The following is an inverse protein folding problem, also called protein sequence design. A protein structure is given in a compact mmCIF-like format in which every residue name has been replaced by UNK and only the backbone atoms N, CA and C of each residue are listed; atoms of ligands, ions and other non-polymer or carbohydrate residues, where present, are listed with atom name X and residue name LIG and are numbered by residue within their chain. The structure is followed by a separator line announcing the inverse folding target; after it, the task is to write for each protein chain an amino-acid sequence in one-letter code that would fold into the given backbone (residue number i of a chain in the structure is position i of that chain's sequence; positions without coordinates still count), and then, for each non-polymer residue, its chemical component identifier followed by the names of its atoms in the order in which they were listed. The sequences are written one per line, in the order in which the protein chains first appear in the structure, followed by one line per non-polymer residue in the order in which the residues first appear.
data_IF_134606090571
#
_entry.id   IF_134606090571
#
_cell.length_a   1.000
_cell.length_b   1.000
_cell.length_c   1.000
_cell.angle_alpha   90.00
_cell.angle_beta   90.00
_cell.angle_gamma   90.00
#
_symmetry.space_group_name_H-M   'P 1'
#
loop_
_entity.id
_entity.type
_entity.pdbx_description
1 polymer ?
#
# COMPACT_ATOMS: atom_id res chain seq x y z
N UNK A 1 -0.86 13.34 -9.11
CA UNK A 1 -0.18 12.01 -9.03
C UNK A 1 0.38 11.47 -10.25
N UNK A 2 1.29 11.62 -10.28
CA UNK A 2 1.58 9.91 -11.17
C UNK A 2 0.81 9.16 -12.11
N UNK A 3 0.57 9.21 -13.17
CA UNK A 3 -0.01 8.76 -14.54
C UNK A 3 0.64 7.71 -15.23
N UNK A 4 0.34 5.96 -14.99
CA UNK A 4 0.80 4.90 -15.98
C UNK A 4 1.16 5.55 -17.24
N UNK A 5 2.09 5.28 -18.02
CA UNK A 5 2.10 5.49 -19.38
C UNK A 5 1.64 4.19 -20.06
N UNK A 6 0.98 4.16 -21.18
CA UNK A 6 0.53 2.45 -21.67
C UNK A 6 0.88 2.50 -23.18
N UNK A 7 1.96 1.84 -23.47
CA UNK A 7 2.35 1.73 -24.59
C UNK A 7 1.65 0.94 -25.75
N UNK A 8 0.75 1.60 -26.42
CA UNK A 8 -0.23 0.54 -27.44
C UNK A 8 0.26 -0.35 -28.87
N UNK A 9 1.45 0.18 -29.06
CA UNK A 9 1.78 0.02 -29.98
C UNK A 9 2.50 -1.27 -30.27
N UNK A 10 2.64 -1.96 -28.78
CA UNK A 10 2.66 -3.78 -28.79
C UNK A 10 1.58 -4.64 -28.84
N UNK A 11 1.20 -4.41 -30.09
CA UNK A 11 0.45 -5.10 -30.93
C UNK A 11 1.05 -6.97 -31.19
N UNK A 12 1.15 -7.84 -30.55
CA UNK A 12 1.48 -8.64 -30.92
C UNK A 12 2.65 -10.03 -30.60
N UNK A 13 2.47 -11.03 -30.04
CA UNK A 13 3.48 -11.59 -29.85
C UNK A 13 4.84 -11.36 -30.11
N UNK A 14 5.49 -10.88 -29.33
CA UNK A 14 7.00 -10.83 -29.08
C UNK A 14 6.90 -10.43 -27.21
N UNK A 15 8.08 -11.37 -26.85
CA UNK A 15 8.28 -11.15 -25.44
C UNK A 15 8.89 -9.98 -25.02
N UNK A 16 8.21 -8.92 -24.51
CA UNK A 16 9.11 -7.55 -24.36
C UNK A 16 10.04 -8.11 -23.09
N UNK A 17 11.44 -7.77 -23.26
CA UNK A 17 12.77 -8.22 -22.70
C UNK A 17 12.47 -7.35 -21.60
N UNK A 18 11.54 -6.35 -21.54
CA UNK A 18 11.53 -5.63 -20.36
C UNK A 18 10.31 -5.00 -20.03
N UNK A 19 9.99 -5.11 -19.16
CA UNK A 19 8.97 -4.30 -18.99
C UNK A 19 9.01 -2.94 -18.39
N UNK A 20 9.18 -2.08 -19.26
CA UNK A 20 9.17 -0.18 -19.38
C UNK A 20 7.94 -0.28 -18.51
N UNK A 21 7.69 0.34 -17.52
CA UNK A 21 6.42 0.71 -16.38
C UNK A 21 7.36 2.35 -16.56
N UNK A 22 6.45 3.07 -17.38
CA UNK A 22 6.36 4.38 -17.61
C UNK A 22 5.37 5.35 -16.58
N UNK A 23 5.73 6.03 -15.71
CA UNK A 23 4.73 7.03 -15.34
C UNK A 23 5.23 8.42 -15.64
N UNK A 24 4.18 9.35 -15.49
CA UNK A 24 4.05 10.53 -16.13
C UNK A 24 4.04 11.35 -14.87
N UNK A 25 4.38 12.88 -14.63
CA UNK A 25 3.48 13.89 -13.62
C UNK A 25 4.22 15.37 -14.41
N UNK A 26 3.28 16.18 -14.52
CA UNK A 26 3.68 17.35 -15.34
C UNK A 26 4.49 18.42 -14.73
N UNK A 27 4.79 18.29 -12.84
CA UNK A 27 5.98 18.65 -12.29
C UNK A 27 7.14 17.89 -11.82
N UNK A 28 6.90 17.13 -13.28
CA UNK A 28 8.54 15.59 -12.72
C UNK A 28 9.43 15.98 -13.82
N UNK A 29 10.33 16.74 -13.94
CA UNK A 29 11.20 17.23 -14.87
C UNK A 29 12.68 17.15 -14.89
N UNK A 30 13.28 16.20 -15.77
CA UNK A 30 14.92 16.73 -15.21
C UNK A 30 15.22 17.66 -14.69
N UNK A 31 16.22 18.14 -14.14
CA UNK A 31 17.07 18.67 -13.82
C UNK A 31 16.30 20.01 -13.21
N UNK A 32 14.65 20.01 -12.79
CA UNK A 32 14.09 20.74 -12.11
C UNK A 32 13.42 20.45 -11.06
N UNK A 33 14.09 20.13 -9.64
CA UNK A 33 13.92 20.06 -8.69
C UNK A 33 12.94 20.75 -8.14
N UNK A 34 12.85 22.01 -7.74
CA UNK A 34 11.96 23.06 -7.49
C UNK A 34 10.54 22.58 -7.58
N UNK A 35 10.27 22.21 -8.86
CA UNK A 35 9.13 21.65 -9.19
C UNK A 35 8.84 20.54 -8.48
N UNK A 36 9.24 19.75 -7.86
CA UNK A 36 8.99 18.33 -6.48
C UNK A 36 8.20 19.30 -5.83
N UNK A 37 8.37 20.08 -5.29
CA UNK A 37 7.27 20.90 -4.15
C UNK A 37 5.90 20.65 -4.22
N UNK A 38 5.80 20.41 -5.76
CA UNK A 38 4.31 20.54 -5.89
C UNK A 38 3.50 19.36 -6.43
N UNK A 39 4.23 18.29 -5.98
CA UNK A 39 3.91 17.03 -6.13
C UNK A 39 3.07 16.48 -4.92
N UNK A 40 2.22 16.60 -4.85
CA UNK A 40 0.94 16.63 -3.22
C UNK A 40 0.57 15.02 -3.77
N UNK A 41 1.22 14.24 -2.26
CA UNK A 41 0.52 12.83 -1.74
C UNK A 41 -0.80 13.11 -1.92
N UNK A 42 -2.11 12.01 -2.78
CA UNK A 42 -3.00 12.02 -2.41
C UNK A 42 -3.51 11.68 -1.09
N UNK A 43 -3.99 12.77 0.15
CA UNK A 43 -4.35 12.35 1.56
C UNK A 43 -5.81 11.51 1.13
N UNK A 44 -6.02 10.32 0.85
CA UNK A 44 -7.72 9.41 1.77
C UNK A 44 -7.96 10.43 2.75
N UNK A 45 -8.93 11.50 2.33
CA UNK A 45 -9.68 12.11 3.55
C UNK A 45 -10.43 10.79 4.10
N UNK A 46 -10.36 10.10 5.22
CA UNK A 46 -10.96 10.03 6.41
C UNK A 46 -10.32 11.10 7.38
N UNK A 47 -11.51 12.02 7.58
CA UNK A 47 -11.75 12.79 8.96
C UNK A 47 -10.99 14.15 8.94
N UNK A 48 -11.64 15.52 8.69
CA UNK A 48 -11.54 16.69 9.12
C UNK A 48 -11.30 16.45 10.63
N UNK A 49 -9.84 17.29 11.12
CA UNK A 49 -9.64 17.06 12.87
C UNK A 49 -8.31 18.08 12.30
N UNK A 50 -8.69 19.61 13.30
CA UNK A 50 -7.79 20.57 13.08
C UNK A 50 -6.45 20.39 12.96
N UNK A 51 -5.63 20.93 11.91
CA UNK A 51 -4.75 20.95 11.23
C UNK A 51 -3.92 21.73 12.26
N UNK A 52 -2.85 20.77 13.11
CA UNK A 52 -1.69 20.74 13.96
C UNK A 52 -0.52 21.06 13.08
N UNK A 53 -0.38 21.84 12.03
CA UNK A 53 0.74 22.61 11.35
C UNK A 53 1.94 21.97 11.62
N UNK A 54 2.78 20.73 11.14
CA UNK A 54 3.67 20.31 11.74
C UNK A 54 4.77 21.00 10.56
N UNK A 55 5.10 22.17 10.86
CA UNK A 55 6.24 22.65 9.83
C UNK A 55 7.74 21.82 9.81
N UNK A 56 8.30 21.18 8.56
CA UNK A 56 9.59 20.62 8.62
C UNK A 56 10.04 21.99 9.73
N UNK A 57 10.55 21.73 11.07
CA UNK A 57 11.12 22.59 11.79
C UNK A 57 12.88 22.13 11.52
N UNK A 58 13.49 22.66 10.53
CA UNK A 58 14.94 22.99 10.48
C UNK A 58 15.55 23.38 11.59
N UNK A 59 15.29 22.88 12.88
CA UNK A 59 16.17 23.15 14.02
C UNK A 59 16.66 21.88 14.51
N UNK A 60 18.25 21.65 14.40
CA UNK A 60 19.31 20.93 15.21
C UNK A 60 18.79 21.51 16.55
N UNK A 61 18.25 20.55 17.55
CA UNK A 61 18.38 20.83 18.70
C UNK A 61 19.85 21.15 19.14
N UNK A 62 19.92 22.43 19.76
CA UNK A 62 21.33 22.54 20.44
C UNK A 62 21.53 21.54 21.25
N UNK A 63 23.04 21.24 21.35
CA UNK A 63 23.17 20.38 22.35
C UNK A 63 22.22 20.24 23.76
N UNK A 64 21.53 19.99 24.46
CA UNK A 64 21.37 19.85 25.63
C UNK A 64 23.01 20.76 26.84
N UNK A 65 23.10 21.75 27.67
CA UNK A 65 24.11 22.00 28.70
C UNK A 65 24.14 20.50 29.51
N UNK A 66 25.00 20.42 29.98
CA UNK A 66 25.78 19.23 30.31
C UNK A 66 24.87 19.38 31.78
N UNK A 67 24.04 18.37 32.32
CA UNK A 67 23.48 18.71 33.92
C UNK A 67 24.92 18.64 35.16
N UNK A 68 25.00 19.67 36.00
CA UNK A 68 25.74 19.95 36.74
C UNK A 68 25.51 18.91 37.83
N UNK A 69 26.81 18.27 38.17
CA UNK A 69 26.97 16.51 38.83
C UNK A 69 26.38 16.64 40.43
N UNK A 70 26.05 17.72 41.05
CA UNK A 70 25.25 18.05 42.22
C UNK A 70 23.82 18.43 42.46
N UNK A 71 22.90 18.37 41.44
CA UNK A 71 21.44 18.44 41.32
C UNK A 71 20.88 16.82 41.61
N UNK A 72 20.38 17.15 42.84
CA UNK A 72 19.32 16.04 42.95
C UNK A 72 18.42 15.23 41.76
N UNK A 73 18.48 14.00 40.87
CA UNK A 73 17.92 13.99 39.65
C UNK A 73 16.65 13.79 39.57
N UNK A 74 15.95 14.96 39.03
CA UNK A 74 14.30 14.57 38.56
C UNK A 74 14.38 13.21 38.11
N UNK A 75 13.23 12.63 38.54
CA UNK A 75 12.40 11.58 37.88
C UNK A 75 13.15 11.77 36.64
N UNK A 76 13.33 10.24 35.28
CA UNK A 76 13.65 10.19 34.22
C UNK A 76 12.26 10.76 33.68
N UNK A 77 12.25 12.14 33.00
CA UNK A 77 11.41 12.32 32.27
C UNK A 77 11.14 11.34 31.00
N UNK A 78 9.84 11.45 30.71
CA UNK A 78 9.50 9.86 29.82
C UNK A 78 9.87 10.38 28.27
N UNK A 79 11.18 9.65 28.18
CA UNK A 79 10.93 10.13 26.79
C UNK A 79 10.23 10.03 25.78
N UNK A 80 10.13 11.42 25.05
CA UNK A 80 8.55 11.44 24.10
C UNK A 80 9.26 10.09 23.08
N UNK A 81 8.61 9.17 22.57
CA UNK A 81 8.47 7.93 21.98
C UNK A 81 8.67 8.36 20.87
N UNK A 82 10.12 8.31 20.58
CA UNK A 82 10.44 9.46 19.08
C UNK A 82 9.87 8.64 18.15
N UNK A 83 8.96 7.96 17.95
CA UNK A 83 8.47 7.81 16.12
C UNK A 83 6.78 7.11 16.60
N UNK A 84 5.90 7.99 16.87
CA UNK A 84 4.24 7.24 17.24
C UNK A 84 3.21 7.43 16.32
N UNK A 85 4.39 8.66 15.15
CA UNK A 85 3.43 8.26 13.29
C UNK A 85 3.34 7.26 12.88
N UNK A 86 4.80 6.64 12.56
CA UNK A 86 5.31 5.59 11.84
C UNK A 86 4.82 3.70 13.01
N UNK A 87 4.66 4.12 13.91
CA UNK A 87 3.69 3.37 14.45
C UNK A 87 1.99 3.12 14.20
N UNK A 88 1.25 4.31 14.12
CA UNK A 88 0.10 4.57 12.94
C UNK A 88 -0.37 3.98 12.01
N UNK A 89 0.99 4.25 10.85
CA UNK A 89 1.08 4.00 9.62
C UNK A 89 1.23 2.41 9.74
N UNK A 90 2.10 1.48 10.91
CA UNK A 90 2.11 0.25 10.40
C UNK A 90 0.70 -0.46 10.62
N UNK A 91 0.10 -0.02 11.79
CA UNK A 91 -1.25 -0.53 12.68
C UNK A 91 -2.19 -0.54 11.48
N UNK A 92 -2.23 0.49 10.50
CA UNK A 92 -3.27 0.62 9.63
C UNK A 92 -2.76 -0.13 8.50
N UNK A 93 -1.03 -0.41 7.87
CA UNK A 93 -1.13 -1.35 7.21
C UNK A 93 -1.63 -3.30 7.20
N UNK A 94 -1.62 -3.03 8.91
CA UNK A 94 -2.10 -4.38 9.47
C UNK A 94 -2.98 -4.84 9.51
N UNK A 95 -3.93 -3.49 9.55
CA UNK A 95 -5.86 -3.79 9.12
C UNK A 95 -6.06 -3.87 7.66
N UNK A 96 -5.21 -3.29 6.72
CA UNK A 96 -4.94 -3.54 5.45
C UNK A 96 -4.77 -5.40 4.80
N UNK A 97 -3.19 -5.67 5.74
CA UNK A 97 -3.32 -6.45 5.27
C UNK A 97 -3.84 -8.17 6.01
N UNK A 98 -4.53 -7.57 7.50
CA UNK A 98 -5.49 -8.56 7.79
C UNK A 98 -7.05 -8.69 6.65
N UNK A 99 -7.26 -7.59 6.50
CA UNK A 99 -8.74 -7.53 5.10
C UNK A 99 -8.46 -8.22 4.13
N UNK A 100 -7.21 -7.89 3.49
CA UNK A 100 -6.88 -8.16 2.30
C UNK A 100 -6.54 -10.17 2.24
N UNK A 101 -5.96 -10.70 3.32
CA UNK A 101 -6.53 -12.26 3.73
C UNK A 101 -7.72 -12.56 4.32
N UNK A 102 -8.55 -12.05 4.38
CA UNK A 102 -10.08 -12.39 4.27
C UNK A 102 -10.82 -12.03 3.22
N UNK A 103 -10.43 -11.15 2.25
CA UNK A 103 -10.92 -11.58 1.21
C UNK A 103 -10.35 -12.38 0.35
N UNK A 104 -9.12 -12.86 0.36
CA UNK A 104 -8.52 -14.11 -0.56
C UNK A 104 -8.99 -15.54 0.12
N UNK A 105 -9.54 -15.73 1.42
CA UNK A 105 -9.55 -16.38 2.05
C UNK A 105 -11.46 -16.78 1.62
N UNK A 106 -12.52 -15.63 1.19
CA UNK A 106 -13.56 -16.10 0.95
C UNK A 106 -13.52 -16.30 -0.67
N UNK A 107 -12.40 -15.69 -1.18
CA UNK A 107 -12.62 -16.04 -3.04
C UNK A 107 -12.34 -17.44 -2.80
N UNK A 108 -11.07 -18.03 -2.18
CA UNK A 108 -11.15 -19.19 -2.43
C UNK A 108 -12.46 -19.85 -1.94
N UNK A 109 -12.93 -19.93 -1.10
CA UNK A 109 -14.60 -20.56 -0.92
C UNK A 109 -15.33 -20.75 -2.09
N UNK A 110 -15.27 -19.12 -3.06
CA UNK A 110 -16.29 -19.30 -3.63
C UNK A 110 -15.13 -20.11 -5.37
N UNK A 111 -14.10 -20.33 -5.27
CA UNK A 111 -13.59 -20.90 -6.30
C UNK A 111 -13.96 -22.83 -5.91
N UNK A 112 -13.40 -22.99 -4.85
CA UNK A 112 -13.74 -24.17 -4.66
C UNK A 112 -15.16 -24.56 -4.68
N UNK A 113 -16.15 -23.82 -4.32
CA UNK A 113 -17.29 -24.30 -4.49
C UNK A 113 -17.37 -24.72 -6.31
N UNK A 114 -16.98 -23.69 -7.15
CA UNK A 114 -17.20 -23.79 -8.48
C UNK A 114 -16.34 -25.00 -8.86
N UNK A 115 -14.84 -25.47 -8.63
CA UNK A 115 -14.73 -26.55 -8.51
C UNK A 115 -15.30 -27.85 -8.81
N UNK A 116 -15.97 -27.51 -7.23
CA UNK A 116 -17.26 -28.82 -6.92
C UNK A 116 -18.03 -29.14 -8.18
N UNK A 117 -18.53 -27.68 -8.06
CA UNK A 117 -19.69 -27.71 -8.73
C UNK A 117 -20.06 -28.37 -10.32
N UNK A 118 -18.35 -27.86 -10.89
CA UNK A 118 -18.14 -28.10 -12.35
C UNK A 118 -17.31 -29.94 -12.32
N UNK A 119 -16.73 -30.42 -11.19
CA UNK A 119 -16.86 -32.08 -10.68
C UNK A 119 -18.62 -32.37 -10.95
N UNK A 120 -19.33 -31.63 -10.20
CA UNK A 120 -20.43 -32.96 -9.90
C UNK A 120 -21.48 -32.99 -11.59
N UNK A 121 -21.23 -31.92 -12.61
CA UNK A 121 -21.93 -31.65 -13.85
C UNK A 121 -21.13 -32.63 -14.50
N UNK A 122 -19.78 -32.79 -14.77
CA UNK A 122 -19.09 -33.54 -15.48
C UNK A 122 -19.56 -35.52 -15.12
N UNK A 123 -19.44 -35.39 -13.60
CA UNK A 123 -19.77 -36.67 -13.09
C UNK A 123 -21.43 -36.91 -13.29
N UNK A 124 -22.34 -35.88 -13.60
CA UNK A 124 -23.88 -36.38 -13.76
C UNK A 124 -23.79 -36.82 -15.09
N UNK A 125 -23.20 -35.54 -16.24
CA UNK A 125 -23.11 -36.22 -17.77
C UNK A 125 -22.49 -37.76 -17.80
N UNK A 126 -21.51 -37.80 -17.19
CA UNK A 126 -21.02 -39.23 -17.41
C UNK A 126 -21.89 -40.43 -16.87
N UNK A 127 -22.87 -40.12 -16.18
CA UNK A 127 -23.93 -41.17 -15.34
C UNK A 127 -25.05 -41.05 -16.72
N UNK A 128 -25.22 -39.94 -17.12
CA UNK A 128 -26.69 -39.84 -18.69
C UNK A 128 -25.84 -39.88 -19.84
N UNK A 129 -24.64 -40.01 -20.48
CA UNK A 129 -23.80 -40.30 -21.23
C UNK A 129 -23.64 -41.80 -22.24
N UNK A 130 -23.91 -42.48 -21.50
CA UNK A 130 -24.43 -44.10 -21.78
C UNK A 130 -25.38 -44.39 -22.19
N UNK A 131 -26.47 -44.23 -22.46
CA UNK A 131 -28.36 -44.77 -22.65
C UNK A 131 -28.23 -43.67 -24.06
N UNK A 132 -27.68 -43.62 -25.14
CA UNK A 132 -28.72 -43.16 -26.60
C UNK A 132 -28.28 -44.16 -27.28
N UNK A 133 -29.06 -44.99 -27.80
CA UNK A 133 -28.88 -46.04 -28.73
C UNK A 133 -30.23 -45.68 -29.53
N UNK A 134 -29.75 -45.60 -30.39
CA UNK A 134 -30.67 -45.95 -32.31
C UNK A 134 -29.95 -46.87 -32.85
#
# INVERSE_FOLDING_TARGET
GFRKVVHIEQGGLVKPEKDDTEFQHPFFLRGQEQLLENIKRKVTSSHSLPHSHCQPHSQFPAPFPFPDPHSPFPAPFPFPDPFPCSRSENEALWREVAALRQKHAQQQKVVNKLIQFLISLVQSNRILGVKRKM
#
